data_IF_582723718674
#
_entry.id   IF_582723718674
#
_cell.length_a   1.000
_cell.length_b   1.000
_cell.length_c   1.000
_cell.angle_alpha   90.00
_cell.angle_beta   90.00
_cell.angle_gamma   90.00
#
_symmetry.space_group_name_H-M   'P 1'
#
loop_
_entity.id
_entity.type
_entity.pdbx_description
1 polymer ?
#
# COMPACT_ATOMS: atom_id res chain seq x y z
N UNK A 1 12.71 29.35 7.40
CA UNK A 1 11.27 29.03 6.57
C UNK A 1 11.07 29.88 5.50
N UNK A 2 11.90 29.66 4.59
CA UNK A 2 11.56 30.20 3.54
C UNK A 2 10.73 29.47 2.98
N UNK A 3 9.95 29.81 2.05
CA UNK A 3 8.57 29.61 1.24
C UNK A 3 7.60 28.72 1.84
N UNK A 4 7.60 28.58 2.96
CA UNK A 4 6.57 27.41 3.65
C UNK A 4 5.25 28.64 3.76
N UNK A 5 3.83 28.19 3.28
CA UNK A 5 2.55 29.22 3.41
C UNK A 5 2.24 28.33 4.74
N UNK A 6 2.13 29.33 5.71
CA UNK A 6 1.32 28.87 7.00
C UNK A 6 -0.34 29.39 7.14
N UNK A 7 -0.93 28.51 7.12
CA UNK A 7 -2.36 28.50 7.24
C UNK A 7 -3.06 29.07 8.85
N UNK A 8 -3.01 30.02 9.15
CA UNK A 8 -3.56 30.24 10.54
C UNK A 8 -4.76 29.99 10.86
N UNK A 9 -5.43 29.73 11.57
CA UNK A 9 -6.51 28.92 11.99
C UNK A 9 -7.19 29.87 13.40
N UNK A 10 -6.41 30.51 13.90
CA UNK A 10 -6.18 30.90 15.26
C UNK A 10 -7.18 32.30 15.58
N UNK A 11 -7.49 33.03 14.15
CA UNK A 11 -8.16 34.56 14.73
C UNK A 11 -9.75 34.23 14.60
N UNK A 12 -10.06 32.85 14.21
CA UNK A 12 -11.86 32.36 13.91
C UNK A 12 -12.48 31.42 14.32
N UNK A 13 -12.98 31.13 15.91
CA UNK A 13 -13.02 30.03 16.85
C UNK A 13 -14.83 29.79 15.91
N UNK A 14 -15.45 30.21 14.85
CA UNK A 14 -16.72 30.08 13.81
C UNK A 14 -15.45 29.13 13.10
N UNK A 15 -14.04 28.85 12.21
CA UNK A 15 -13.70 28.33 11.33
C UNK A 15 -13.58 27.03 12.07
N UNK A 16 -12.75 26.96 13.06
CA UNK A 16 -12.70 25.58 14.14
C UNK A 16 -13.79 24.23 13.92
N UNK A 17 -15.14 25.27 14.01
CA UNK A 17 -16.46 24.37 13.68
C UNK A 17 -16.99 23.49 12.86
N UNK A 18 -15.92 24.26 11.70
CA UNK A 18 -16.39 23.62 10.40
C UNK A 18 -15.98 21.96 10.50
N UNK A 19 -17.12 21.38 9.52
CA UNK A 19 -17.01 19.70 9.71
C UNK A 19 -16.17 19.36 7.95
N UNK A 20 -16.03 19.72 7.33
CA UNK A 20 -15.45 20.28 5.70
C UNK A 20 -14.60 19.41 6.13
N UNK A 21 -14.20 18.50 5.36
CA UNK A 21 -12.76 17.40 4.78
C UNK A 21 -12.45 17.78 3.20
N UNK A 22 -11.38 17.88 2.94
CA UNK A 22 -10.91 17.32 1.84
C UNK A 22 -9.65 16.25 2.60
N UNK A 23 -9.24 14.98 1.01
CA UNK A 23 -8.00 14.41 1.25
C UNK A 23 -6.99 14.67 0.31
N UNK A 24 -5.86 14.38 0.93
CA UNK A 24 -4.85 14.78 0.24
C UNK A 24 -3.57 13.44 -0.17
N UNK A 25 -2.83 13.33 -1.15
CA UNK A 25 -1.63 12.31 -1.10
C UNK A 25 -0.82 13.31 -2.70
N UNK A 26 0.41 12.93 -2.43
CA UNK A 26 1.30 13.31 -3.16
C UNK A 26 2.35 12.45 -3.89
N UNK A 27 2.75 12.21 -4.66
CA UNK A 27 3.93 11.72 -5.27
C UNK A 27 4.93 12.53 -5.27
N UNK A 28 6.42 12.06 -4.69
CA UNK A 28 7.22 12.35 -4.14
C UNK A 28 8.52 12.02 -4.84
N UNK A 29 9.51 13.02 -5.83
CA UNK A 29 10.93 12.12 -6.07
C UNK A 29 11.88 13.05 -5.40
N UNK A 30 13.42 12.09 -5.61
CA UNK A 30 14.92 12.69 -4.70
C UNK A 30 15.50 13.54 -5.61
N UNK A 31 15.95 14.84 -4.87
CA UNK A 31 16.23 15.77 -5.30
C UNK A 31 17.98 15.93 -5.25
N UNK A 32 18.93 16.83 -5.78
CA UNK A 32 20.07 16.05 -5.73
C UNK A 32 20.80 16.47 -4.30
N UNK A 33 19.72 17.71 -3.78
CA UNK A 33 20.64 18.41 -2.79
C UNK A 33 19.84 16.76 -1.34
N UNK A 34 19.20 15.83 -1.80
CA UNK A 34 19.18 14.92 -0.80
C UNK A 34 17.70 14.88 -0.35
N UNK A 35 16.80 15.91 -0.83
CA UNK A 35 15.53 16.23 -0.27
C UNK A 35 14.56 15.95 -1.05
N UNK A 36 12.88 15.46 -1.01
CA UNK A 36 12.04 14.90 -1.64
C UNK A 36 11.60 16.18 -2.33
N UNK A 37 10.74 16.08 -3.44
CA UNK A 37 9.76 17.02 -3.87
C UNK A 37 8.90 16.85 -4.52
N UNK A 38 7.90 17.04 -4.27
CA UNK A 38 6.56 16.75 -4.78
C UNK A 38 6.19 16.86 -6.38
N UNK A 39 6.23 16.67 -7.08
CA UNK A 39 5.67 16.00 -8.70
C UNK A 39 4.69 15.45 -9.47
N UNK A 40 3.35 15.11 -8.17
CA UNK A 40 2.17 14.96 -8.47
C UNK A 40 1.67 15.04 -7.20
N UNK A 41 0.30 15.89 -7.02
CA UNK A 41 -0.55 16.24 -5.69
C UNK A 41 -1.51 15.58 -6.83
N UNK A 42 -2.78 15.06 -5.71
CA UNK A 42 -3.95 14.57 -5.61
C UNK A 42 -4.85 15.18 -4.48
N UNK A 43 -6.03 16.03 -5.03
CA UNK A 43 -6.96 16.56 -3.47
C UNK A 43 -8.25 15.94 -3.91
N UNK A 44 -9.23 15.16 -2.80
CA UNK A 44 -10.53 14.65 -3.17
C UNK A 44 -11.31 15.40 -1.95
N UNK A 45 -12.30 15.62 -2.23
CA UNK A 45 -13.37 16.13 -1.52
C UNK A 45 -13.81 15.25 -0.41
N UNK A 46 -14.93 15.14 0.55
CA UNK A 46 -15.54 14.13 1.31
C UNK A 46 -16.86 13.25 0.74
N UNK A 47 -17.16 13.62 -0.76
CA UNK A 47 -17.91 13.18 -1.51
C UNK A 47 -17.06 12.29 -2.64
N UNK A 48 -15.81 12.20 -2.48
CA UNK A 48 -14.78 11.39 -3.48
C UNK A 48 -14.68 12.19 -4.68
N UNK A 49 -15.21 13.85 -4.99
CA UNK A 49 -14.54 14.29 -6.20
C UNK A 49 -13.26 14.85 -6.58
N UNK A 50 -12.79 14.82 -6.96
CA UNK A 50 -11.49 15.33 -7.81
C UNK A 50 -12.10 17.11 -7.38
N UNK A 51 -10.63 17.26 -6.68
CA UNK A 51 -10.76 18.96 -6.80
C UNK A 51 -9.30 19.70 -6.68
N UNK A 52 -8.11 18.50 -6.64
CA UNK A 52 -7.06 18.86 -7.53
C UNK A 52 -6.40 17.64 -8.32
N UNK A 53 -5.86 17.83 -9.15
CA UNK A 53 -5.06 16.67 -9.74
C UNK A 53 -4.23 17.16 -10.79
N UNK A 54 -2.67 17.35 -10.06
CA UNK A 54 -1.36 18.23 -10.65
C UNK A 54 0.01 17.35 -10.87
N UNK A 55 -0.03 17.71 -12.37
CA UNK A 55 1.65 17.13 -11.80
C UNK A 55 2.22 18.40 -11.50
N UNK A 56 3.41 18.56 -11.25
CA UNK A 56 4.25 19.55 -10.20
C UNK A 56 5.60 19.23 -10.51
N UNK A 57 5.63 20.41 -11.40
CA UNK A 57 7.25 20.66 -11.52
C UNK A 57 8.20 21.06 -10.66
N UNK A 58 9.14 20.83 -9.98
CA UNK A 58 10.07 21.05 -9.00
C UNK A 58 11.33 21.63 -9.44
N UNK A 59 11.28 22.61 -8.31
CA UNK A 59 12.15 23.73 -8.74
C UNK A 59 13.77 23.35 -8.87
N UNK A 60 13.65 22.34 -7.84
CA UNK A 60 15.19 21.73 -7.85
C UNK A 60 15.30 20.16 -9.14
N UNK A 61 16.89 19.79 -9.47
CA UNK A 61 16.82 19.15 -10.23
C UNK A 61 16.32 18.12 -9.75
N UNK A 62 16.16 16.82 -9.85
CA UNK A 62 15.59 15.66 -9.97
C UNK A 62 16.48 14.75 -9.92
N UNK A 63 17.18 13.77 -9.49
CA UNK A 63 18.23 12.62 -9.41
C UNK A 63 17.62 11.41 -9.49
N UNK A 64 16.56 11.05 -8.56
CA UNK A 64 15.98 9.68 -9.17
C UNK A 64 14.65 10.10 -9.19
N UNK A 65 13.17 9.65 -9.86
CA UNK A 65 11.89 9.86 -9.86
C UNK A 65 11.23 9.27 -9.20
N UNK A 66 11.91 7.68 -9.10
CA UNK A 66 11.18 6.33 -8.02
C UNK A 66 10.17 6.35 -8.79
N UNK A 67 10.08 6.22 -10.53
CA UNK A 67 8.82 6.07 -11.56
C UNK A 67 8.34 4.51 -10.96
N UNK A 68 9.33 3.55 -10.49
CA UNK A 68 8.60 2.31 -10.07
C UNK A 68 7.60 2.28 -9.09
N UNK A 69 7.67 3.44 -8.10
CA UNK A 69 6.57 3.84 -7.08
C UNK A 69 5.88 5.05 -7.31
N UNK A 70 6.22 5.84 -8.00
CA UNK A 70 5.47 7.33 -8.04
C UNK A 70 4.62 6.86 -9.64
N UNK A 71 5.29 6.41 -10.58
CA UNK A 71 4.56 6.16 -11.56
C UNK A 71 4.69 7.13 -12.41
N UNK A 72 5.41 8.46 -12.22
CA UNK A 72 6.32 9.85 -12.97
C UNK A 72 7.54 9.24 -13.53
N UNK A 73 7.32 9.26 -14.59
CA UNK A 73 8.92 9.61 -15.69
C UNK A 73 9.10 11.11 -15.80
N UNK A 74 10.67 11.17 -16.48
CA UNK A 74 11.04 12.48 -16.93
C UNK A 74 10.30 12.73 -18.43
N UNK A 75 9.43 12.19 -18.99
CA UNK A 75 8.66 12.62 -19.91
C UNK A 75 7.33 13.26 -19.65
N UNK A 76 6.85 12.43 -18.40
CA UNK A 76 5.57 13.02 -17.90
C UNK A 76 5.95 14.64 -17.24
N UNK A 77 7.20 14.81 -16.81
CA UNK A 77 7.16 15.92 -16.49
C UNK A 77 7.86 17.07 -17.44
N UNK A 78 7.78 17.17 -18.73
CA UNK A 78 8.04 17.50 -19.47
C UNK A 78 7.08 18.43 -20.00
N UNK A 79 7.32 19.92 -20.55
CA UNK A 79 6.53 21.13 -20.64
C UNK A 79 5.46 21.37 -19.39
N UNK A 80 5.86 20.64 -18.14
CA UNK A 80 4.65 20.84 -16.51
C UNK A 80 5.37 22.81 -16.18
N UNK A 81 4.11 23.24 -15.99
CA UNK A 81 4.85 24.66 -15.27
C UNK A 81 3.44 24.80 -14.27
N UNK A 82 3.17 23.80 -13.85
CA UNK A 82 2.27 24.13 -12.69
C UNK A 82 3.53 23.94 -11.16
N UNK A 83 4.02 24.85 -10.73
CA UNK A 83 4.60 24.91 -9.54
C UNK A 83 4.18 24.72 -8.00
N UNK A 84 5.10 24.54 -7.00
CA UNK A 84 4.79 24.89 -5.68
C UNK A 84 3.80 25.60 -5.21
N UNK A 85 4.07 27.13 -5.66
CA UNK A 85 3.44 28.06 -5.26
C UNK A 85 2.13 27.78 -5.62
N UNK A 86 1.88 27.65 -7.22
CA UNK A 86 0.12 26.91 -7.96
C UNK A 86 -0.60 26.08 -6.80
N UNK A 87 0.27 24.75 -6.34
CA UNK A 87 -0.44 23.88 -5.36
C UNK A 87 -0.52 24.85 -4.29
N UNK A 88 0.23 25.61 -3.54
CA UNK A 88 -0.12 26.36 -2.57
C UNK A 88 -1.15 27.43 -2.51
N UNK A 89 -1.44 27.97 -3.28
CA UNK A 89 -2.46 28.73 -3.63
C UNK A 89 -3.73 28.27 -3.91
N UNK A 90 -3.70 26.97 -4.57
CA UNK A 90 -4.85 25.97 -4.38
C UNK A 90 -5.09 25.40 -3.20
N UNK A 91 -4.55 24.61 -2.66
CA UNK A 91 -4.22 24.48 -1.15
C UNK A 91 -5.22 25.52 -0.01
N UNK A 92 -4.02 26.84 0.25
CA UNK A 92 -4.59 27.97 0.82
C UNK A 92 -6.35 28.23 0.77
N UNK A 93 -6.76 27.67 -1.17
CA UNK A 93 -8.21 28.07 -0.89
C UNK A 93 -9.28 27.46 -0.52
N UNK A 94 -8.47 25.93 -0.56
CA UNK A 94 -9.35 24.80 -0.41
C UNK A 94 -9.53 25.14 1.44
N UNK A 95 -8.36 24.98 2.33
CA UNK A 95 -8.21 25.01 3.54
C UNK A 95 -8.76 26.42 4.68
N UNK A 96 -8.94 27.35 3.32
CA UNK A 96 -9.38 28.88 4.01
C UNK A 96 -10.36 28.72 5.13
N UNK A 97 -11.39 27.98 4.70
CA UNK A 97 -12.64 28.06 5.86
C UNK A 97 -12.43 27.21 6.63
N UNK A 98 -11.59 26.72 7.18
CA UNK A 98 -11.28 25.73 8.29
C UNK A 98 -11.24 24.23 7.85
N UNK A 99 -11.57 23.49 6.60
CA UNK A 99 -11.29 22.37 5.84
C UNK A 99 -10.33 21.53 6.44
N UNK A 100 -11.21 20.54 7.49
CA UNK A 100 -10.29 19.47 8.14
C UNK A 100 -9.27 18.98 6.81
N UNK A 101 -8.00 18.79 6.95
CA UNK A 101 -7.29 17.72 5.73
C UNK A 101 -6.87 16.42 6.11
N UNK A 102 -7.44 15.67 5.40
CA UNK A 102 -6.95 14.09 5.34
C UNK A 102 -5.79 13.51 5.04
N UNK A 103 -5.24 12.60 5.09
CA UNK A 103 -4.39 11.78 4.41
C UNK A 103 -4.34 10.33 5.72
N UNK A 104 -2.56 10.16 4.69
CA UNK A 104 -1.88 8.89 5.29
C UNK A 104 -0.41 9.19 5.42
N UNK A 105 -0.05 9.79 6.77
CA UNK A 105 1.20 10.35 6.76
C UNK A 105 1.65 11.30 6.49
N UNK A 106 0.69 12.40 6.68
CA UNK A 106 0.14 13.26 5.97
C UNK A 106 1.36 14.11 6.19
N UNK A 107 2.64 14.34 7.37
CA UNK A 107 3.44 14.96 7.33
C UNK A 107 4.89 15.07 6.57
N UNK A 108 4.15 13.55 5.58
CA UNK A 108 5.74 13.91 4.64
C UNK A 108 4.57 14.92 3.12
N UNK A 109 3.76 14.59 3.19
CA UNK A 109 2.78 15.29 1.89
C UNK A 109 3.14 16.96 2.67
N UNK A 110 2.91 17.79 3.77
CA UNK A 110 2.66 18.47 4.31
C UNK A 110 4.23 19.70 4.50
N UNK A 111 5.36 18.67 4.55
CA UNK A 111 6.37 18.94 4.05
C UNK A 111 7.07 18.86 2.06
N UNK A 112 6.57 18.43 1.84
CA UNK A 112 7.19 18.42 0.10
C UNK A 112 6.12 19.68 -0.52
N UNK A 113 5.27 19.89 0.05
CA UNK A 113 4.03 20.91 -0.31
C UNK A 113 4.31 22.22 0.73
N UNK A 114 5.27 22.61 1.51
CA UNK A 114 5.83 23.34 2.54
C UNK A 114 4.52 24.02 3.39
N UNK A 115 3.58 23.35 3.79
CA UNK A 115 2.18 23.73 4.13
C UNK A 115 2.52 23.71 5.64
N UNK A 116 1.72 24.69 6.55
CA UNK A 116 1.56 24.61 7.90
C UNK A 116 0.49 24.69 8.36
N UNK A 117 -0.19 23.63 8.69
CA UNK A 117 -1.70 23.53 8.46
C UNK A 117 -2.37 22.37 9.99
N UNK A 118 -3.11 23.45 10.33
CA UNK A 118 -3.32 22.65 11.73
C UNK A 118 -4.15 21.50 12.17
N UNK A 119 -5.76 21.31 11.54
CA UNK A 119 -6.61 20.94 11.25
C UNK A 119 -6.37 19.93 10.47
N UNK A 120 -5.94 18.70 10.98
CA UNK A 120 -5.33 17.38 10.42
C UNK A 120 -6.32 16.36 10.54
N UNK A 121 -6.52 15.19 9.78
CA UNK A 121 -7.01 13.37 10.04
C UNK A 121 -5.82 12.83 9.74
N UNK A 122 -4.86 12.19 10.33
CA UNK A 122 -4.03 11.40 9.62
C UNK A 122 -4.35 9.79 10.01
N UNK A 123 -4.82 9.30 9.04
CA UNK A 123 -4.98 7.76 8.87
C UNK A 123 -4.30 7.02 9.70
N UNK A 124 -2.94 7.26 9.32
CA UNK A 124 -1.60 6.36 10.08
C UNK A 124 -1.84 6.58 12.03
N UNK A 125 -2.59 7.26 12.30
CA UNK A 125 -2.17 7.57 13.80
C UNK A 125 -3.58 7.32 14.07
N UNK A 126 -4.76 7.32 13.42
CA UNK A 126 -6.25 6.86 14.09
C UNK A 126 -6.81 5.44 13.82
N UNK A 127 -6.24 4.41 13.15
CA UNK A 127 -5.62 3.45 12.91
C UNK A 127 -4.59 2.92 13.40
N UNK A 128 -4.70 2.21 14.92
CA UNK A 128 -3.77 1.27 14.99
C UNK A 128 -3.84 -0.25 15.40
N UNK A 129 -2.83 -0.56 15.29
CA UNK A 129 -2.53 -2.30 14.56
C UNK A 129 -3.40 -2.49 16.03
N UNK A 130 -4.25 -3.94 16.76
CA UNK A 130 -4.72 -4.16 17.70
C UNK A 130 -3.30 -4.89 18.62
N UNK A 131 -2.22 -5.71 17.52
CA UNK A 131 -1.71 -6.62 18.71
C UNK A 131 0.13 -5.71 18.01
N UNK A 132 0.03 -4.41 17.88
CA UNK A 132 1.58 -3.98 17.26
C UNK A 132 1.85 -3.12 18.28
N UNK A 133 3.21 -2.75 18.38
CA UNK A 133 3.89 -1.86 19.25
C UNK A 133 2.86 -0.17 18.92
N UNK A 134 2.47 0.23 20.12
CA UNK A 134 1.45 1.70 20.11
C UNK A 134 2.08 2.68 18.92
N UNK A 135 3.46 2.90 19.10
CA UNK A 135 4.18 3.00 17.92
C UNK A 135 4.61 2.92 16.05
N UNK A 136 3.70 1.64 16.36
CA UNK A 136 3.50 1.09 15.03
C UNK A 136 3.05 2.12 13.61
N UNK A 137 3.07 2.52 12.79
CA UNK A 137 1.96 2.88 12.13
C UNK A 137 2.07 2.28 10.90
N UNK A 138 0.34 1.56 10.47
CA UNK A 138 0.18 0.43 9.46
C UNK A 138 0.76 1.40 8.29
N UNK A 139 0.65 0.88 7.41
CA UNK A 139 0.68 1.39 5.94
C UNK A 139 -0.86 1.34 5.40
N UNK A 140 -1.05 2.15 4.30
CA UNK A 140 -2.59 2.48 3.38
C UNK A 140 -3.07 1.06 3.28
N UNK A 141 -2.06 0.37 2.33
CA UNK A 141 -3.00 -0.97 2.24
C UNK A 141 -3.04 -1.91 3.37
N UNK A 142 -2.25 -1.90 4.62
CA UNK A 142 -3.47 -2.81 5.69
C UNK A 142 -4.08 -2.48 6.18
N UNK A 143 -4.44 -0.83 5.78
CA UNK A 143 -6.00 -0.49 6.65
C UNK A 143 -7.51 -0.84 5.63
N UNK A 144 -7.00 -1.24 4.28
CA UNK A 144 -8.18 -1.61 3.63
C UNK A 144 -8.73 -3.08 3.34
N UNK A 145 -8.17 -3.56 5.08
CA UNK A 145 -9.00 -5.03 5.08
C UNK A 145 -8.23 -5.94 4.21
N UNK A 146 -7.11 -6.14 3.30
CA UNK A 146 -6.73 -6.76 2.62
C UNK A 146 -7.54 -6.87 1.24
N UNK A 147 -8.33 -5.32 0.66
CA UNK A 147 -8.52 -4.89 -0.36
C UNK A 147 -7.04 -3.89 -0.94
N UNK A 148 -6.69 -4.38 -2.01
CA UNK A 148 -5.44 -3.53 -2.08
C UNK A 148 -5.87 -2.04 -2.67
N UNK A 149 -5.00 -1.00 -2.24
CA UNK A 149 -5.59 0.17 -3.11
C UNK A 149 -5.10 0.15 -4.28
N UNK A 150 -4.39 -0.63 -4.95
CA UNK A 150 -3.73 -1.38 -6.36
C UNK A 150 -3.44 -2.61 -6.37
N UNK A 151 -3.15 -2.90 -7.70
CA UNK A 151 -2.34 -4.05 -7.88
C UNK A 151 -1.10 -4.13 -7.68
N UNK A 152 -0.32 -5.47 -7.43
CA UNK A 152 0.65 -6.08 -6.39
C UNK A 152 1.28 -5.56 -7.86
N UNK A 153 2.66 -4.48 -7.30
CA UNK A 153 4.17 -4.10 -8.08
C UNK A 153 3.57 -3.10 -8.69
N UNK A 154 1.93 -2.35 -9.35
CA UNK A 154 1.48 -0.99 -9.84
C UNK A 154 1.76 0.06 -8.88
N UNK A 155 2.59 1.14 -9.66
CA UNK A 155 3.32 2.37 -9.08
C UNK A 155 1.72 3.18 -8.36
N UNK A 156 2.15 3.85 -7.03
CA UNK A 156 1.36 4.63 -6.37
C UNK A 156 0.37 5.53 -7.51
N UNK A 157 -0.58 5.78 -6.88
CA UNK A 157 -1.51 6.81 -7.45
C UNK A 157 -1.79 7.87 -6.06
N UNK A 158 -1.32 8.90 -6.62
CA UNK A 158 -2.01 10.10 -5.45
C UNK A 158 -3.70 10.00 -5.45
N UNK A 159 -4.20 9.55 -6.39
CA UNK A 159 -5.85 10.25 -6.69
C UNK A 159 -6.52 8.35 -5.94
N UNK A 160 -6.23 7.67 -6.06
CA UNK A 160 -5.88 6.25 -5.47
C UNK A 160 -6.13 6.09 -3.84
N UNK A 161 -4.68 6.83 -3.37
CA UNK A 161 -4.43 6.76 -1.98
C UNK A 161 -5.21 8.31 -1.06
N UNK A 162 -5.18 9.21 -1.75
CA UNK A 162 -5.96 10.15 -1.25
C UNK A 162 -7.57 9.50 -0.79
N UNK A 163 -8.29 9.18 -2.03
CA UNK A 163 -9.74 8.44 -2.48
C UNK A 163 -9.64 7.30 -1.05
N UNK A 164 -8.81 6.65 -0.51
CA UNK A 164 -8.92 5.49 0.17
C UNK A 164 -8.45 6.13 1.83
N UNK A 165 -7.85 7.09 1.99
CA UNK A 165 -7.48 7.71 3.26
C UNK A 165 -9.25 8.54 4.01
N UNK A 166 -9.62 9.02 2.75
CA UNK A 166 -10.63 9.73 2.59
C UNK A 166 -11.85 8.67 3.04
N UNK A 167 -11.77 7.67 1.97
CA UNK A 167 -12.48 6.32 2.70
C UNK A 167 -12.60 5.72 4.03
N UNK A 168 -11.84 5.47 4.47
CA UNK A 168 -11.32 5.02 5.63
C UNK A 168 -12.11 6.16 6.90
N UNK A 169 -11.46 7.73 6.84
CA UNK A 169 -12.52 8.45 7.92
C UNK A 169 -13.96 8.21 7.61
N UNK A 170 -13.88 8.66 6.46
CA UNK A 170 -15.46 8.74 6.83
C UNK A 170 -16.48 7.24 6.89
N UNK A 171 -15.71 5.74 7.16
CA UNK A 171 -15.95 4.49 7.82
C UNK A 171 -16.07 4.47 9.28
N UNK A 172 -14.60 5.22 9.63
CA UNK A 172 -14.51 5.61 10.88
C UNK A 172 -16.05 6.39 11.89
N UNK A 173 -15.85 7.88 10.65
CA UNK A 173 -17.28 8.44 11.01
C UNK A 173 -18.76 7.74 11.23
N UNK A 174 -18.67 6.90 10.12
CA UNK A 174 -19.97 6.18 10.22
C UNK A 174 -20.44 5.25 11.20
N UNK A 175 -19.03 4.29 11.87
CA UNK A 175 -18.94 3.37 12.86
C UNK A 175 -19.09 3.66 14.15
N UNK A 176 -18.47 4.80 14.51
CA UNK A 176 -18.56 5.90 15.81
C UNK A 176 -17.32 5.72 15.72
N UNK A 177 -16.66 6.71 16.40
CA UNK A 177 -15.73 7.18 16.71
C UNK A 177 -14.50 6.76 17.98
N UNK A 178 -15.77 6.22 19.18
CA UNK A 178 -15.49 5.57 20.26
C UNK A 178 -15.05 4.39 20.38
N UNK A 179 -15.32 3.27 19.50
CA UNK A 179 -15.53 2.16 19.56
C UNK A 179 -14.00 1.87 18.59
N UNK A 180 -13.32 1.43 20.22
CA UNK A 180 -12.25 0.66 20.11
C UNK A 180 -12.19 -0.27 19.84
N UNK A 181 -12.77 -0.83 19.25
CA UNK A 181 -13.92 -2.31 19.05
C UNK A 181 -13.46 -2.68 17.39
N UNK A 182 -13.01 -1.15 16.63
CA UNK A 182 -12.36 -1.58 15.36
C UNK A 182 -10.93 -1.37 15.18
N UNK A 183 -10.18 -1.60 16.32
CA UNK A 183 -9.45 -2.73 15.76
C UNK A 183 -9.69 -3.48 14.54
N UNK A 184 -8.71 -3.05 13.25
CA UNK A 184 -8.58 -3.33 11.85
C UNK A 184 -7.42 -4.67 12.05
N UNK A 185 -8.39 -5.78 12.02
CA UNK A 185 -7.43 -6.76 11.61
C UNK A 185 -6.43 -6.69 10.48
N UNK A 186 -4.79 -6.24 10.50
CA UNK A 186 -3.93 -6.27 9.97
C UNK A 186 -3.73 -7.49 8.55
N UNK A 187 -4.47 -7.36 7.82
CA UNK A 187 -4.54 -8.35 6.66
C UNK A 187 -2.96 -8.16 6.45
N UNK A 188 -1.54 -8.90 6.61
CA UNK A 188 -0.20 -8.83 5.98
C UNK A 188 -0.73 -9.73 4.45
N UNK A 189 -0.35 -8.60 3.56
CA UNK A 189 -0.42 -9.02 2.18
C UNK A 189 0.76 -10.06 1.69
N UNK A 190 0.70 -11.55 1.20
CA UNK A 190 1.49 -12.46 0.95
C UNK A 190 2.67 -11.61 0.36
N UNK A 191 3.63 -11.94 0.71
CA UNK A 191 4.83 -11.21 -0.10
C UNK A 191 4.84 -12.00 -1.40
N UNK A 192 5.10 -11.79 -2.72
CA UNK A 192 5.86 -12.66 -3.42
C UNK A 192 6.73 -13.49 -3.47
N UNK A 193 6.87 -15.10 -4.20
CA UNK A 193 8.11 -15.48 -3.86
C UNK A 193 9.34 -14.77 -4.46
N UNK A 194 9.32 -14.30 -5.13
CA UNK A 194 10.80 -12.96 -5.98
C UNK A 194 11.21 -11.87 -5.45
N UNK A 195 10.49 -11.84 -3.92
CA UNK A 195 10.72 -10.76 -3.32
C UNK A 195 11.13 -11.56 -1.87
N UNK A 196 10.46 -12.64 -1.80
CA UNK A 196 11.11 -13.69 -0.59
C UNK A 196 12.44 -14.39 -0.71
N UNK A 197 12.61 -14.35 -2.50
CA UNK A 197 14.22 -14.82 -2.47
C UNK A 197 15.18 -13.74 -2.30
N UNK A 198 14.84 -12.85 -1.92
CA UNK A 198 16.05 -11.76 -1.91
C UNK A 198 16.08 -11.21 0.25
N UNK A 199 17.09 -11.29 -0.12
CA UNK A 199 17.33 -10.38 1.33
C UNK A 199 17.46 -8.64 1.22
N UNK A 200 17.58 -8.22 2.19
CA UNK A 200 18.14 -6.35 2.41
C UNK A 200 19.23 -6.43 3.09
N UNK A 201 20.17 -6.02 2.42
CA UNK A 201 21.67 -5.45 3.27
C UNK A 201 21.48 -4.01 3.34
N UNK A 202 21.25 -3.32 4.39
CA UNK A 202 21.12 -1.68 4.39
C UNK A 202 22.01 -1.50 5.50
N UNK A 203 22.01 0.05 5.31
CA UNK A 203 23.15 1.03 6.78
C UNK A 203 24.54 0.61 6.18
N UNK A 204 25.29 -0.42 5.08
CA UNK A 204 26.26 0.11 4.44
C UNK A 204 26.90 1.12 4.32
N UNK A 205 28.47 0.87 5.24
CA UNK A 205 28.87 2.16 4.64
C UNK A 205 29.61 2.16 3.60
N UNK A 206 29.77 3.63 3.14
CA UNK A 206 30.53 3.70 1.72
C UNK A 206 31.85 3.42 1.34
N UNK A 207 32.28 2.94 2.39
CA UNK A 207 33.87 2.89 2.62
C UNK A 207 34.10 1.16 2.44
N UNK A 208 32.63 0.74 2.46
CA UNK A 208 33.08 -1.38 2.69
C UNK A 208 32.51 -1.57 1.09
N UNK A 209 33.19 -2.35 0.42
CA UNK A 209 33.54 -2.57 -1.33
C UNK A 209 32.64 -3.74 -1.25
N UNK A 210 32.03 -3.51 -2.94
CA UNK A 210 31.36 -5.11 -3.42
C UNK A 210 31.53 -6.09 -2.88
N UNK A 211 32.65 -6.56 -2.97
CA UNK A 211 33.39 -8.14 -2.93
C UNK A 211 33.58 -8.46 -1.38
N UNK A 212 33.09 -7.45 -0.44
CA UNK A 212 33.14 -7.72 1.17
C UNK A 212 31.84 -7.65 1.81
N UNK A 213 30.71 -7.75 0.59
CA UNK A 213 29.80 -8.15 1.22
C UNK A 213 29.02 -9.60 0.83
N UNK A 214 30.00 -10.44 -0.08
CA UNK A 214 29.80 -12.02 -0.49
C UNK A 214 30.51 -12.53 1.16
N UNK A 215 31.32 -11.96 1.47
CA UNK A 215 31.43 -12.15 2.60
C UNK A 215 31.34 -12.29 4.52
N UNK A 216 30.16 -11.39 4.32
CA UNK A 216 28.88 -11.35 5.06
C UNK A 216 27.47 -12.25 4.77
N UNK A 217 27.26 -12.43 3.85
CA UNK A 217 25.90 -13.81 3.43
C UNK A 217 26.75 -14.98 3.24
N UNK A 218 26.41 -15.75 3.53
CA UNK A 218 26.77 -17.10 3.41
C UNK A 218 25.56 -17.70 1.91
N UNK A 219 26.00 -18.36 1.30
CA UNK A 219 25.70 -18.89 0.20
C UNK A 219 25.79 -18.35 -1.45
N UNK A 220 25.00 -18.82 -2.46
CA UNK A 220 25.12 -18.12 -3.85
C UNK A 220 24.14 -17.32 -3.91
N UNK A 221 23.98 -15.90 -4.39
CA UNK A 221 23.44 -14.91 -4.42
C UNK A 221 23.83 -13.85 -5.42
N UNK A 222 23.14 -12.73 -6.13
CA UNK A 222 23.77 -11.72 -7.18
C UNK A 222 23.34 -10.66 -6.32
N UNK A 223 24.20 -9.81 -6.18
CA UNK A 223 24.31 -8.29 -5.46
C UNK A 223 23.65 -7.28 -6.77
N UNK A 224 22.48 -6.56 -6.60
CA UNK A 224 21.77 -5.74 -6.67
C UNK A 224 22.09 -4.55 -5.98
N UNK A 225 22.46 -3.11 -6.12
CA UNK A 225 23.15 -2.02 -5.42
C UNK A 225 22.05 -1.36 -5.73
N UNK A 226 21.88 -0.66 -4.85
CA UNK A 226 20.83 0.14 -4.74
C UNK A 226 21.27 2.20 -4.88
N UNK A 227 20.85 2.83 -4.95
CA UNK A 227 21.53 4.42 -4.88
C UNK A 227 21.92 4.60 -3.65
N UNK A 228 23.20 5.25 -3.68
CA UNK A 228 23.64 5.63 -2.15
C UNK A 228 23.18 6.53 -1.65
N UNK A 229 22.30 6.40 -0.34
CA UNK A 229 22.18 7.92 0.30
C UNK A 229 23.04 8.50 1.58
N UNK A 230 23.38 9.50 1.15
CA UNK A 230 24.82 9.81 1.85
C UNK A 230 25.93 9.16 1.69
N UNK A 231 26.35 9.08 3.54
CA UNK A 231 27.44 7.80 3.50
C UNK A 231 27.39 6.51 3.44
N UNK A 232 26.01 6.11 3.06
CA UNK A 232 25.89 4.90 3.09
C UNK A 232 24.77 4.04 2.28
N UNK A 233 25.18 3.28 1.66
CA UNK A 233 23.93 2.44 0.64
C UNK A 233 23.04 1.28 0.76
N UNK A 234 22.66 0.70 0.15
CA UNK A 234 21.90 -0.51 0.26
C UNK A 234 22.11 -0.92 -1.08
N UNK A 235 21.80 -2.74 -0.66
CA UNK A 235 22.17 -3.98 -2.06
C UNK A 235 20.42 -4.85 -1.60
N UNK A 236 20.50 -5.56 -2.87
CA UNK A 236 19.73 -6.96 -2.83
C UNK A 236 20.80 -8.29 -2.86
N UNK A 237 20.51 -8.62 -1.97
CA UNK A 237 21.17 -9.79 -2.39
C UNK A 237 19.85 -11.18 -2.73
N UNK A 238 20.33 -11.38 -4.22
CA UNK A 238 19.03 -12.29 -4.92
C UNK A 238 19.49 -13.62 -4.87
N UNK A 239 18.98 -14.53 -4.10
CA UNK A 239 18.74 -16.14 -4.30
C UNK A 239 17.91 -16.54 -5.27
N UNK A 240 18.61 -17.87 -5.49
CA UNK A 240 17.71 -18.75 -6.64
C UNK A 240 16.69 -18.82 -6.21
N UNK A 241 16.02 -19.42 -4.91
CA UNK A 241 14.32 -19.45 -4.61
C UNK A 241 14.64 -18.81 -3.03
N UNK A 242 13.36 -18.96 -2.30
CA UNK A 242 13.36 -17.77 -1.10
C UNK A 242 13.75 -19.19 0.15
N UNK A 243 13.70 -20.73 -0.45
CA UNK A 243 14.18 -21.35 0.88
C UNK A 243 16.23 -21.09 0.51
N UNK A 244 16.47 -20.78 -0.07
CA UNK A 244 17.91 -20.88 -0.21
C UNK A 244 18.09 -19.05 0.78
N UNK A 245 17.25 -18.05 0.60
CA UNK A 245 17.27 -16.89 0.83
C UNK A 245 17.13 -17.23 2.81
N UNK A 246 16.34 -17.66 2.93
CA UNK A 246 16.05 -18.41 4.46
C UNK A 246 17.14 -18.91 5.14
N UNK A 247 17.73 -20.05 4.46
CA UNK A 247 18.94 -20.57 4.87
C UNK A 247 19.88 -19.91 5.34
N UNK A 248 20.11 -18.67 4.17
CA UNK A 248 21.20 -17.58 4.14
C UNK A 248 21.28 -16.73 5.23
N UNK A 249 19.96 -16.44 5.69
CA UNK A 249 19.56 -16.01 6.77
C UNK A 249 19.74 -16.12 7.89
N UNK A 250 19.40 -17.49 8.77
CA UNK A 250 19.82 -18.27 9.76
C UNK A 250 20.82 -18.54 10.01
N UNK A 251 21.68 -18.93 8.73
CA UNK A 251 23.26 -18.81 9.28
C UNK A 251 24.26 -17.58 9.51
N UNK A 252 23.53 -16.60 8.73
CA UNK A 252 24.07 -15.15 9.18
C UNK A 252 24.39 -15.02 10.70
N UNK A 253 25.42 -14.93 11.04
CA UNK A 253 26.06 -14.66 12.51
C UNK A 253 25.75 -12.91 12.54
N UNK A 254 25.02 -12.68 13.98
CA UNK A 254 24.55 -11.30 14.22
C UNK A 254 23.59 -11.04 15.32
N UNK A 255 23.64 -9.84 15.97
CA UNK A 255 22.64 -9.79 16.70
C UNK A 255 21.09 -9.33 16.33
N UNK A 256 20.05 -10.48 16.38
CA UNK A 256 19.02 -10.51 15.70
C UNK A 256 18.03 -9.42 16.65
N UNK A 257 17.19 -8.51 15.63
CA UNK A 257 16.21 -7.86 16.10
C UNK A 257 14.84 -7.86 14.83
N UNK A 258 13.64 -7.06 15.08
CA UNK A 258 12.62 -6.76 13.77
C UNK A 258 12.71 -5.17 13.56
N UNK A 259 12.50 -4.81 12.60
CA UNK A 259 12.21 -3.62 11.74
C UNK A 259 11.09 -2.93 12.17
N UNK A 260 10.77 -2.06 11.74
CA UNK A 260 9.36 -1.08 12.40
C UNK A 260 8.17 -2.03 11.58
N UNK A 261 8.61 -2.61 10.45
CA UNK A 261 7.65 -3.26 9.78
C UNK A 261 7.05 -5.25 10.77
N UNK A 262 8.28 -5.04 11.67
CA UNK A 262 8.07 -6.37 12.46
C UNK A 262 9.01 -8.01 11.48
N UNK A 263 9.77 -7.41 10.75
CA UNK A 263 10.16 -8.41 9.96
C UNK A 263 12.02 -8.95 10.59
N UNK A 264 11.98 -10.09 10.60
CA UNK A 264 13.32 -10.09 11.56
C UNK A 264 14.59 -9.65 10.44
N UNK A 265 15.76 -9.15 10.99
CA UNK A 265 16.56 -8.59 10.83
C UNK A 265 17.97 -8.60 11.64
N UNK A 266 19.15 -9.02 11.09
CA UNK A 266 20.32 -9.05 12.19
C UNK A 266 21.58 -8.22 11.80
N UNK A 267 22.17 -7.29 12.59
CA UNK A 267 23.03 -6.73 12.92
C UNK A 267 24.35 -7.59 12.74
N UNK A 268 25.26 -7.08 11.62
CA UNK A 268 26.33 -7.83 11.17
C UNK A 268 27.01 -7.22 11.70
N UNK A 269 28.58 -7.39 12.44
CA UNK A 269 29.45 -6.78 12.21
C UNK A 269 31.12 -7.37 11.84
N UNK A 270 31.35 -6.91 11.24
CA UNK A 270 32.72 -7.91 10.31
C UNK A 270 33.93 -6.40 10.37
N UNK A 271 35.01 -7.87 9.68
CA UNK A 271 36.19 -6.80 9.51
C UNK A 271 36.66 -6.58 8.19
N UNK A 272 36.92 -5.29 7.67
CA UNK A 272 37.67 -4.86 6.07
C UNK A 272 38.91 -5.30 6.00
N UNK A 273 39.01 -5.80 4.79
CA UNK A 273 40.16 -5.84 4.60
C UNK A 273 41.11 -5.72 4.81
N UNK A 274 40.89 -3.88 5.28
CA UNK A 274 41.64 -2.52 5.52
C UNK A 274 41.81 -2.62 7.14
N UNK A 275 41.33 -3.70 8.04
CA UNK A 275 41.41 -4.40 9.15
C UNK A 275 40.65 -3.40 10.58
N UNK A 276 39.95 -2.58 9.61
CA UNK A 276 38.97 -1.88 10.47
C UNK A 276 37.54 -2.45 10.41
N UNK A 277 36.91 -2.52 11.33
CA UNK A 277 35.40 -2.73 11.68
C UNK A 277 34.50 -2.26 11.15
N UNK A 278 33.55 -2.85 10.43
CA UNK A 278 32.10 -1.96 9.72
C UNK A 278 30.98 -2.78 10.21
N UNK A 279 29.70 -2.57 9.83
CA UNK A 279 28.77 -3.40 10.73
C UNK A 279 27.52 -2.97 9.47
N UNK A 280 26.78 -3.97 8.93
CA UNK A 280 25.48 -3.83 8.53
C UNK A 280 24.38 -4.59 8.90
N UNK A 281 23.03 -4.28 8.19
CA UNK A 281 22.36 -5.32 8.72
C UNK A 281 21.60 -5.97 7.16
N UNK A 282 21.13 -7.32 7.94
CA UNK A 282 20.58 -8.04 6.76
C UNK A 282 19.27 -8.29 7.42
N UNK A 283 18.16 -8.19 6.14
CA UNK A 283 16.69 -8.34 6.68
C UNK A 283 15.98 -9.13 5.77
N UNK A 284 15.31 -10.11 6.15
CA UNK A 284 14.42 -10.48 5.16
C UNK A 284 13.04 -9.80 4.76
N UNK A 285 12.86 -10.12 3.52
CA UNK A 285 11.47 -9.58 3.15
C UNK A 285 9.99 -9.64 3.37
N UNK A 286 10.02 -10.49 4.16
CA UNK A 286 8.37 -10.91 4.66
C UNK A 286 8.91 -10.87 6.57
N UNK A 287 7.76 -11.00 7.31
CA UNK A 287 7.81 -11.71 8.79
C UNK A 287 7.83 -12.74 8.86
N UNK A 288 7.84 -13.53 10.00
CA UNK A 288 7.99 -14.97 10.14
C UNK A 288 6.88 -15.31 10.39
N UNK A 289 5.72 -14.81 10.67
CA UNK A 289 4.76 -15.91 10.82
C UNK A 289 3.43 -14.61 10.67
N UNK A 290 2.55 -14.62 10.15
CA UNK A 290 1.54 -13.76 9.54
C UNK A 290 0.36 -13.97 11.41
N UNK A 291 0.69 -15.54 11.64
CA UNK A 291 -0.65 -16.30 12.38
C UNK A 291 -0.20 -16.35 13.80
N UNK A 292 0.97 -16.19 14.32
CA UNK A 292 1.60 -16.49 15.50
C UNK A 292 1.24 -15.09 16.60
N UNK A 293 0.39 -14.59 16.60
CA UNK A 293 0.32 -13.73 18.19
C UNK A 293 -0.35 -14.57 19.58
N UNK A 294 0.36 -15.29 19.96
CA UNK A 294 -0.77 -15.86 21.24
C UNK A 294 -0.94 -14.99 22.11
N UNK A 295 -2.49 -14.38 22.73
CA UNK A 295 -2.35 -13.74 23.68
C UNK A 295 -1.66 -14.08 24.56
N UNK A 296 -1.32 -13.25 25.00
CA UNK A 296 -0.54 -12.87 26.53
C UNK A 296 -2.03 -13.14 27.73
N UNK A 297 -2.09 -14.49 28.34
CA UNK A 297 -3.37 -14.37 29.28
C UNK A 297 -3.55 -13.11 30.31
N UNK A 298 -3.76 -12.28 30.20
CA UNK A 298 -4.89 -11.39 31.32
C UNK A 298 -6.26 -11.11 30.65
N UNK A 299 -7.52 -11.10 32.01
CA UNK A 299 -8.76 -10.74 31.84
C UNK A 299 -9.88 -11.50 31.42
N UNK A 300 -9.81 -12.87 32.01
CA UNK A 300 -10.75 -13.27 32.10
C UNK A 300 -11.35 -14.44 33.07
N UNK A 301 -11.35 -13.34 34.19
CA UNK A 301 -12.29 -13.90 35.46
C UNK A 301 -12.88 -12.00 35.39
N UNK A 302 -14.59 -12.31 34.97
CA UNK A 302 -15.36 -12.02 36.11
C UNK A 302 -16.39 -12.84 36.02
N UNK A 303 -16.58 -13.27 37.72
CA UNK A 303 -17.83 -14.19 37.76
C UNK A 303 -19.47 -13.22 37.48
N UNK A 304 -19.91 -14.03 36.83
CA UNK A 304 -21.54 -14.25 36.72
C UNK A 304 -22.34 -13.71 38.51
N UNK A 305 -22.90 -12.51 38.48
CA UNK A 305 -23.31 -12.07 40.08
C UNK A 305 -24.76 -11.60 39.46
N UNK A 306 -25.85 -11.98 39.13
CA UNK A 306 -27.02 -10.99 39.04
C UNK A 306 -26.96 -10.64 40.69
N UNK A 307 -27.88 -8.76 40.33
CA UNK A 307 -28.73 -8.24 41.60
C UNK A 307 -29.12 -7.34 40.92
N UNK A 308 -30.25 -7.70 41.02
CA UNK A 308 -31.42 -6.40 40.73
C UNK A 308 -31.49 -5.93 41.61
N UNK A 309 -31.09 -4.21 41.68
CA UNK A 309 -32.02 -3.38 42.84
C UNK A 309 -32.73 -2.48 42.37
N UNK A 310 -34.04 -2.05 42.63
CA UNK A 310 -35.04 -1.51 42.49
C UNK A 310 -34.98 -0.18 43.31
N UNK A 311 -34.97 0.86 42.91
CA UNK A 311 -34.79 2.43 43.44
C UNK A 311 -36.61 2.83 43.58
N UNK A 312 -36.74 3.19 44.30
CA UNK A 312 -38.58 3.32 44.61
C UNK A 312 -37.95 5.66 44.22
N UNK A 313 -39.46 5.53 43.69
CA UNK A 313 -39.99 6.84 43.31
C UNK A 313 -41.00 7.89 44.58
N UNK A 314 -40.66 8.69 45.36
CA UNK A 314 -41.52 9.31 46.37
C UNK A 314 -42.50 9.98 44.87
N UNK A 315 -43.67 9.87 45.02
CA UNK A 315 -44.84 10.49 44.29
C UNK A 315 -45.73 12.18 44.60
N UNK A 316 -45.18 12.74 43.38
CA UNK A 316 -46.03 13.92 43.38
C UNK A 316 -45.63 15.57 41.92
N UNK A 317 -46.36 14.76 41.14
CA UNK A 317 -46.36 15.59 39.87
C UNK A 317 -47.00 14.59 38.69
N UNK A 318 -48.24 13.96 38.81
CA UNK A 318 -49.01 13.82 37.68
C UNK A 318 -50.00 14.65 36.94
N UNK A 319 -50.10 14.55 35.40
CA UNK A 319 -51.06 15.37 34.88
C UNK A 319 -51.01 16.79 33.98
N UNK A 320 -49.44 16.27 33.32
CA UNK A 320 -49.65 17.19 31.98
C UNK A 320 -48.50 16.31 30.77
N UNK A 321 -47.49 15.21 31.26
CA UNK A 321 -46.77 14.35 30.32
C UNK A 321 -47.35 12.44 29.77
N UNK A 322 -48.22 12.68 30.40
CA UNK A 322 -48.70 10.94 29.63
C UNK A 322 -49.30 10.84 28.39
N UNK A 323 -49.69 12.12 27.55
CA UNK A 323 -50.27 12.51 26.55
C UNK A 323 -48.71 12.58 25.52
N UNK A 324 -47.92 12.89 25.48
CA UNK A 324 -46.91 13.72 25.00
C UNK A 324 -46.13 12.14 24.82
N UNK A 325 -45.64 11.46 25.80
CA UNK A 325 -45.03 10.34 26.03
C UNK A 325 -45.55 9.09 24.89
N UNK A 326 -46.91 8.61 25.19
CA UNK A 326 -47.50 8.21 24.49
C UNK A 326 -47.29 8.03 23.31
N UNK A 327 -47.53 9.45 22.67
CA UNK A 327 -47.33 9.71 20.86
C UNK A 327 -45.68 9.49 20.47
N UNK A 328 -45.04 9.79 21.24
CA UNK A 328 -43.19 9.93 21.02
C UNK A 328 -43.24 7.91 20.92
N UNK A 329 -43.18 7.47 21.69
CA UNK A 329 -43.54 5.69 22.16
C UNK A 329 -44.17 5.24 20.50
N UNK A 330 -45.33 5.52 20.16
CA UNK A 330 -45.87 5.21 19.03
C UNK A 330 -45.14 5.22 17.59
N UNK A 331 -44.75 6.66 17.70
CA UNK A 331 -43.76 7.19 16.53
C UNK A 331 -42.30 6.73 16.39
N UNK A 332 -41.44 5.78 17.78
CA UNK A 332 -40.88 5.42 17.52
C UNK A 332 -40.49 3.97 16.95
N UNK A 333 -41.92 3.34 17.33
CA UNK A 333 -42.31 2.14 17.23
C UNK A 333 -42.34 1.76 15.34
N UNK A 334 -42.95 2.99 14.62
CA UNK A 334 -43.39 3.05 13.20
C UNK A 334 -42.14 3.76 12.73
N UNK A 335 -40.93 4.41 13.33
CA UNK A 335 -39.63 4.04 12.93
C UNK A 335 -38.99 2.76 12.78
N UNK A 336 -39.42 1.64 13.92
CA UNK A 336 -38.53 0.79 13.99
C UNK A 336 -39.12 0.22 13.09
N UNK A 337 -40.27 -0.07 12.67
CA UNK A 337 -40.59 -1.00 11.54
C UNK A 337 -40.15 -0.70 10.32
N UNK A 338 -40.58 0.56 10.18
CA UNK A 338 -40.24 1.20 9.32
C UNK A 338 -38.46 0.65 8.72
N UNK A 339 -37.53 1.04 9.61
CA UNK A 339 -36.56 0.49 9.58
C UNK A 339 -35.91 -0.78 9.02
N UNK A 340 -36.59 -1.76 10.13
CA UNK A 340 -36.80 -2.98 9.99
C UNK A 340 -37.40 -3.64 8.24
N UNK A 341 -38.44 -3.32 7.85
CA UNK A 341 -38.66 -3.17 6.37
C UNK A 341 -37.55 -2.94 5.47
N UNK A 342 -36.79 -1.85 5.43
CA UNK A 342 -35.87 -1.41 4.76
C UNK A 342 -34.66 -2.46 4.67
N UNK A 343 -34.04 -3.09 6.39
CA UNK A 343 -33.21 -3.74 6.46
C UNK A 343 -33.42 -5.03 5.17
N UNK A 344 -34.35 -5.77 5.83
CA UNK A 344 -35.25 -6.59 4.93
C UNK A 344 -35.27 -6.05 3.60
N UNK A 345 -35.21 -5.50 3.07
CA UNK A 345 -35.04 -5.41 1.42
C UNK A 345 -33.78 -4.94 0.93
N UNK A 346 -32.40 -4.38 1.76
CA UNK A 346 -31.23 -4.04 1.59
C UNK A 346 -30.91 -5.97 1.70
N UNK A 347 -31.64 -6.80 2.46
CA UNK A 347 -30.94 -8.20 2.29
C UNK A 347 -31.08 -9.43 1.18
N UNK A 348 -32.32 -8.80 0.52
CA UNK A 348 -32.74 -8.91 -0.37
C UNK A 348 -31.86 -8.97 -1.75
N UNK A 349 -31.51 -7.68 -1.49
CA UNK A 349 -30.75 -7.06 -2.78
C UNK A 349 -29.41 -7.47 -2.23
N UNK A 350 -28.64 -7.73 -1.62
CA UNK A 350 -27.32 -8.23 -1.26
C UNK A 350 -27.78 -9.53 -2.21
N UNK A 351 -28.72 -10.22 -1.77
CA UNK A 351 -28.84 -11.62 -1.88
C UNK A 351 -28.76 -11.99 -3.65
N UNK A 352 -29.22 -11.13 -4.23
CA UNK A 352 -29.03 -10.99 -5.77
C UNK A 352 -28.06 -11.06 -6.25
N UNK A 353 -27.50 -9.57 -5.70
CA UNK A 353 -25.74 -9.10 -5.84
C UNK A 353 -25.28 -10.32 -5.93
N UNK A 354 -25.31 -11.45 -4.66
CA UNK A 354 -24.51 -12.22 -4.74
C UNK A 354 -24.83 -13.76 -5.71
N UNK A 355 -25.67 -13.73 -6.21
CA UNK A 355 -25.85 -14.51 -7.10
C UNK A 355 -25.87 -14.17 -8.58
N UNK A 356 -26.06 -12.51 -8.99
CA UNK A 356 -25.19 -11.93 -10.20
C UNK A 356 -23.24 -12.03 -10.05
N UNK A 357 -22.97 -12.06 -8.92
CA UNK A 357 -21.64 -12.60 -8.70
C UNK A 357 -21.22 -13.60 -8.80
N UNK A 358 -21.99 -14.36 -8.69
CA UNK A 358 -21.65 -16.11 -8.97
C UNK A 358 -22.22 -16.52 -10.23
N UNK A 359 -22.43 -15.84 -10.67
CA UNK A 359 -22.79 -16.30 -12.36
C UNK A 359 -21.66 -15.24 -12.88
N UNK A 360 -21.38 -14.28 -12.65
CA UNK A 360 -20.00 -13.43 -13.58
C UNK A 360 -18.48 -14.56 -13.12
N UNK A 361 -18.53 -15.17 -12.06
CA UNK A 361 -17.18 -15.68 -11.79
C UNK A 361 -17.23 -17.00 -12.51
N UNK A 362 -18.65 -17.90 -12.62
CA UNK A 362 -18.46 -19.08 -13.34
C UNK A 362 -17.93 -18.15 -14.91
N UNK A 363 -18.23 -17.43 -15.55
CA UNK A 363 -17.95 -17.05 -16.98
C UNK A 363 -16.98 -16.84 -17.28
N UNK A 364 -16.30 -16.07 -15.70
CA UNK A 364 -14.64 -15.71 -15.99
C UNK A 364 -14.20 -16.91 -16.33
N UNK A 365 -14.53 -18.19 -15.37
CA UNK A 365 -13.98 -19.37 -15.51
C UNK A 365 -13.73 -20.21 -16.82
N UNK A 366 -14.68 -19.58 -17.43
CA UNK A 366 -14.91 -20.53 -18.68
C UNK A 366 -14.13 -19.70 -19.76
N UNK A 367 -14.44 -18.16 -19.83
CA UNK A 367 -13.52 -17.92 -20.28
C UNK A 367 -11.75 -17.56 -20.32
N UNK A 368 -11.77 -18.00 -18.88
CA UNK A 368 -10.02 -18.29 -18.39
C UNK A 368 -10.00 -19.59 -19.91
N UNK A 369 -10.46 -20.97 -19.56
CA UNK A 369 -10.53 -22.13 -19.86
C UNK A 369 -10.35 -22.10 -21.25
N UNK A 370 -11.22 -21.26 -22.24
CA UNK A 370 -11.57 -21.11 -23.94
C UNK A 370 -10.11 -19.90 -23.69
N UNK A 371 -9.26 -18.99 -23.33
CA UNK A 371 -8.46 -18.70 -23.31
C UNK A 371 -6.49 -19.39 -23.61
N UNK A 372 -7.23 -20.34 -22.31
CA UNK A 372 -5.97 -21.71 -22.28
C UNK A 372 -5.20 -22.14 -23.28
N UNK A 373 -7.04 -22.72 -23.81
CA UNK A 373 -7.33 -23.30 -25.28
C UNK A 373 -6.10 -22.52 -26.42
N UNK A 374 -6.99 -21.46 -26.33
CA UNK A 374 -6.39 -20.47 -27.66
C UNK A 374 -4.79 -20.42 -27.19
N UNK A 375 -3.85 -20.49 -26.48
CA UNK A 375 -2.52 -20.04 -25.87
C UNK A 375 -1.67 -21.63 -26.75
N UNK A 376 -2.66 -22.57 -26.47
CA UNK A 376 -1.99 -24.13 -26.61
C UNK A 376 -2.23 -24.04 -28.36
N UNK A 377 -3.18 -23.82 -28.98
CA UNK A 377 -3.72 -23.11 -30.32
C UNK A 377 -2.39 -22.81 -30.63
N UNK A 378 -1.82 -21.75 -30.64
CA UNK A 378 -0.83 -20.46 -30.75
C UNK A 378 0.49 -21.06 -30.63
N UNK A 379 0.69 -22.19 -29.82
CA UNK A 379 2.26 -22.88 -29.57
C UNK A 379 2.41 -23.89 -30.69
N UNK A 380 1.20 -24.65 -30.67
CA UNK A 380 0.91 -25.67 -31.37
C UNK A 380 1.43 -24.98 -32.91
N UNK A 381 0.78 -23.82 -33.31
CA UNK A 381 1.37 -23.37 -34.74
C UNK A 381 2.40 -22.74 -35.08
N UNK A 382 2.90 -22.50 -33.83
CA UNK A 382 4.62 -21.83 -33.51
C UNK A 382 5.31 -23.45 -33.84
N UNK A 383 4.97 -24.58 -33.51
CA UNK A 383 6.12 -25.69 -33.69
C UNK A 383 5.78 -25.97 -35.63
N UNK A 384 4.79 -25.65 -36.20
CA UNK A 384 4.22 -26.53 -37.28
C UNK A 384 5.54 -25.28 -38.07
N UNK A 385 5.09 -24.10 -38.05
CA UNK A 385 5.85 -23.27 -38.79
C UNK A 385 7.83 -23.44 -38.41
N UNK A 386 8.45 -23.71 -37.46
CA UNK A 386 9.33 -24.43 -37.05
C UNK A 386 9.55 -25.97 -38.14
N UNK A 387 8.98 -26.91 -38.28
CA UNK A 387 8.75 -28.20 -38.71
C UNK A 387 8.76 -27.74 -39.95
N UNK A 388 8.02 -26.74 -40.84
CA UNK A 388 8.41 -26.39 -42.33
C UNK A 388 9.25 -25.39 -42.63
N UNK A 389 9.95 -24.98 -41.89
CA UNK A 389 10.92 -24.52 -42.52
C UNK A 389 12.40 -25.73 -42.28
N UNK A 390 12.37 -26.23 -41.41
CA UNK A 390 13.06 -27.59 -40.95
C UNK A 390 12.89 -28.63 -42.34
N UNK A 391 11.94 -28.76 -42.73
CA UNK A 391 11.16 -29.70 -43.80
C UNK A 391 12.26 -28.86 -45.21
N UNK A 392 11.73 -27.33 -45.68
CA UNK A 392 12.26 -26.82 -46.55
C UNK A 392 13.62 -26.56 -46.76
N UNK A 393 14.89 -26.84 -45.63
CA UNK A 393 16.08 -27.05 -45.37
C UNK A 393 16.37 -28.30 -45.51
N UNK A 394 15.79 -29.44 -45.35
CA UNK A 394 15.97 -30.52 -46.04
C UNK A 394 15.79 -30.81 -47.63
N UNK A 395 14.69 -30.61 -47.92
CA UNK A 395 14.41 -30.18 -49.61
C UNK A 395 15.24 -29.83 -50.52
N UNK A 396 15.98 -28.45 -50.02
CA UNK A 396 17.09 -27.93 -50.93
C UNK A 396 18.51 -28.70 -50.20
N UNK A 397 18.50 -29.16 -49.45
CA UNK A 397 19.77 -30.28 -49.06
C UNK A 397 19.82 -31.85 -50.57
N UNK A 398 18.60 -32.34 -50.25
CA UNK A 398 17.86 -33.79 -51.06
C UNK A 398 18.38 -32.94 -52.49
N UNK A 399 17.72 -31.82 -52.63
CA UNK A 399 18.02 -31.51 -54.31
C UNK A 399 19.62 -31.67 -54.95
N UNK A 400 19.98 -30.50 -53.82
CA UNK A 400 21.81 -30.11 -54.04
C UNK A 400 22.74 -31.76 -53.96
N UNK A 401 22.33 -32.40 -53.24
CA UNK A 401 22.70 -34.26 -53.62
C UNK A 401 22.60 -34.74 -54.76
N UNK A 402 21.17 -34.44 -55.12
CA UNK A 402 20.37 -34.92 -56.62
C UNK A 402 21.29 -34.35 -57.30
N UNK A 403 21.57 -33.14 -57.63
CA UNK A 403 22.37 -32.40 -58.10
C UNK A 403 23.96 -33.15 -58.55
N UNK A 404 24.51 -33.31 -57.62
CA UNK A 404 26.14 -33.80 -57.53
C UNK A 404 25.81 -35.34 -58.14
N UNK A 405 24.49 -35.78 -57.79
CA UNK A 405 24.79 -37.05 -58.43
C UNK A 405 24.72 -37.43 -60.00
N UNK A 406 23.88 -36.68 -60.38
CA UNK A 406 23.15 -36.19 -61.85
C UNK A 406 24.47 -35.77 -62.62
N UNK A 407 25.85 -34.96 -61.90
CA UNK A 407 26.70 -34.43 -62.44
C UNK A 407 28.35 -35.67 -62.19
N UNK A 408 28.09 -36.46 -61.38
CA UNK A 408 28.92 -37.53 -61.31
C UNK A 408 28.44 -38.37 -62.49
N UNK A 409 27.17 -38.93 -63.27
CA UNK A 409 26.50 -39.82 -63.66
C UNK A 409 27.17 -39.07 -65.34
N UNK A 410 27.15 -38.07 -65.55
CA UNK A 410 27.61 -37.24 -66.72
C UNK A 410 29.28 -36.95 -66.87
N UNK A 411 29.95 -37.90 -66.07
CA UNK A 411 31.73 -37.43 -65.86
C UNK A 411 32.21 -38.33 -66.27
N UNK A 412 31.39 -39.96 -66.48
CA UNK A 412 31.81 -41.81 -67.07
C UNK A 412 31.39 -41.60 -67.93
#
# INVERSE_FOLDING_TARGET
>A
MKGWVIINLRLKNMLLRSTKMVAVDCEMVLCEDGTDAVVKVCVVDRNLEVKLDKLVRPYKKIVDYRTEITGVSAQDLEGITCSLADVQKSMKKLLSNGTILVGHSLHNDLRVLKLDYIRVIDTSYIFLPLDGPIHKRPSLNNLLLGYPVREIGAPHNCLDDATAAMKLVLAKIKHGVDNDDIAIPLIQEPVPESQLAKLLLHRISTSVKIEELHEVVPGRFTLELKPPKGDKYSAFAIFKNPQEAYDAFEEVQGSQDKDSCGRSQKLVTFQLSSGMTSSLYVRKMAPDDPLKLNPSKRALEVAETNVFKKARMDPEREEEDAETNSNMCETHLKEIEALNQRLKQSDLEIENLRQQLKQNESEIESLRQQLKQDVEVESLRQQLKQKDYEINVLNKMVASLNMKQKRSVTTR
#
